data_IF_667028047737
#
_entry.id   IF_667028047737
#
_cell.length_a   1.000
_cell.length_b   1.000
_cell.length_c   1.000
_cell.angle_alpha   90.00
_cell.angle_beta   90.00
_cell.angle_gamma   90.00
#
_symmetry.space_group_name_H-M   'P 1'
#
loop_
_entity.id
_entity.type
_entity.pdbx_description
1 polymer ?
#
# COMPACT_ATOMS: atom_id res chain seq x y z
N UNK A 1 -57.53 66.38 -3.96
CA UNK A 1 -58.38 65.02 -4.59
C UNK A 1 -57.27 64.65 -5.64
N UNK A 2 -57.22 63.75 -5.18
CA UNK A 2 -56.57 62.55 -6.33
C UNK A 2 -55.37 62.85 -6.93
N UNK A 3 -54.40 62.00 -5.85
CA UNK A 3 -53.70 60.19 -6.99
C UNK A 3 -53.47 60.61 -7.95
N UNK A 4 -52.27 59.44 -8.31
CA UNK A 4 -51.04 58.69 -8.14
C UNK A 4 -50.35 58.16 -8.81
N UNK A 5 -48.96 58.26 -9.08
CA UNK A 5 -48.22 57.37 -9.33
C UNK A 5 -47.07 57.50 -11.02
N UNK A 6 -46.48 56.90 -11.75
CA UNK A 6 -45.20 56.02 -11.15
C UNK A 6 -44.05 56.08 -12.57
N UNK A 7 -42.93 55.48 -12.01
CA UNK A 7 -42.02 55.54 -12.88
C UNK A 7 -42.08 55.74 -14.44
N UNK A 8 -41.10 56.68 -15.17
CA UNK A 8 -40.13 55.66 -16.37
C UNK A 8 -38.83 56.38 -15.98
N UNK A 9 -37.86 55.96 -16.18
CA UNK A 9 -36.32 55.75 -16.17
C UNK A 9 -35.73 56.46 -17.75
N UNK A 10 -35.50 57.56 -18.05
CA UNK A 10 -34.98 57.55 -19.70
C UNK A 10 -33.27 58.03 -19.50
N UNK A 11 -32.69 57.73 -20.29
CA UNK A 11 -31.59 57.62 -20.71
C UNK A 11 -30.54 59.21 -21.37
N UNK A 12 -29.58 59.50 -21.06
CA UNK A 12 -28.62 60.31 -21.76
C UNK A 12 -29.12 61.65 -22.27
N UNK A 13 -28.24 62.56 -21.48
CA UNK A 13 -27.76 64.27 -22.27
C UNK A 13 -26.94 64.60 -21.70
N UNK A 14 -25.69 64.71 -21.78
CA UNK A 14 -24.55 65.56 -21.65
C UNK A 14 -24.76 67.48 -21.52
N UNK A 15 -24.23 67.54 -20.28
CA UNK A 15 -23.63 68.60 -20.25
C UNK A 15 -21.84 68.98 -19.82
N UNK A 16 -21.50 68.91 -20.95
CA UNK A 16 -19.75 69.08 -20.99
C UNK A 16 -19.55 70.90 -19.65
N UNK A 17 -18.52 70.37 -19.43
CA UNK A 17 -17.38 71.59 -19.02
C UNK A 17 -16.00 70.91 -18.98
N UNK A 18 -15.54 71.55 -19.48
CA UNK A 18 -14.10 71.75 -20.54
C UNK A 18 -12.86 71.12 -19.11
N UNK A 19 -12.14 69.91 -19.67
CA UNK A 19 -10.59 69.78 -19.28
C UNK A 19 -9.98 70.85 -18.97
N UNK A 20 -9.33 70.47 -18.01
CA UNK A 20 -7.86 70.74 -17.18
C UNK A 20 -7.30 69.71 -16.80
N UNK A 21 -6.76 69.26 -18.31
CA UNK A 21 -5.84 68.48 -18.67
C UNK A 21 -4.06 69.03 -17.84
N UNK A 22 -3.72 68.94 -16.86
CA UNK A 22 -2.47 69.07 -16.05
C UNK A 22 -1.93 69.13 -14.77
N UNK A 23 -2.90 68.66 -14.08
CA UNK A 23 -2.96 68.41 -12.47
C UNK A 23 -2.70 66.76 -11.82
N UNK A 24 -3.30 65.67 -12.22
CA UNK A 24 -3.77 64.59 -11.40
C UNK A 24 -2.45 63.59 -12.14
N UNK A 25 -1.81 63.59 -13.23
CA UNK A 25 -0.80 63.59 -13.48
C UNK A 25 0.53 62.95 -12.50
N UNK A 26 0.72 64.36 -11.93
CA UNK A 26 1.67 63.96 -10.40
C UNK A 26 2.13 63.02 -9.73
N UNK A 27 0.64 62.41 -9.37
CA UNK A 27 0.80 62.18 -8.31
C UNK A 27 0.36 60.29 -8.51
N UNK A 28 0.73 59.98 -9.40
CA UNK A 28 0.65 58.54 -9.52
C UNK A 28 2.24 57.90 -10.61
N UNK A 29 3.04 58.64 -10.14
CA UNK A 29 4.34 58.13 -10.96
C UNK A 29 5.34 57.69 -9.46
N UNK A 30 4.60 56.76 -8.43
CA UNK A 30 5.58 56.48 -7.36
C UNK A 30 4.81 54.82 -6.87
N UNK A 31 4.90 53.85 -7.85
CA UNK A 31 4.36 52.66 -7.10
C UNK A 31 4.78 51.43 -8.66
N UNK A 32 6.37 51.88 -8.73
CA UNK A 32 6.91 50.22 -9.92
C UNK A 32 7.34 49.41 -8.67
N UNK A 33 7.73 49.52 -7.45
CA UNK A 33 9.28 48.97 -6.55
C UNK A 33 8.07 48.15 -5.81
N UNK A 34 6.70 48.51 -5.48
CA UNK A 34 5.95 47.81 -4.64
C UNK A 34 5.66 46.41 -5.10
N UNK A 35 5.36 46.55 -6.96
CA UNK A 35 4.97 45.81 -7.78
C UNK A 35 6.10 44.34 -7.91
N UNK A 36 7.24 44.86 -8.11
CA UNK A 36 8.24 44.14 -8.42
C UNK A 36 8.71 43.39 -6.72
N UNK A 37 8.42 44.00 -5.98
CA UNK A 37 8.88 43.22 -4.53
C UNK A 37 8.08 42.42 -4.16
N UNK A 38 6.57 42.45 -4.54
CA UNK A 38 5.37 41.47 -4.31
C UNK A 38 5.27 40.69 -5.17
N UNK A 39 6.57 40.66 -6.69
CA UNK A 39 6.57 39.33 -7.40
C UNK A 39 7.58 38.65 -6.75
N UNK A 40 8.76 39.29 -6.34
CA UNK A 40 10.43 38.36 -5.79
C UNK A 40 9.47 37.75 -4.34
N UNK A 41 8.72 38.11 -3.90
CA UNK A 41 7.93 38.00 -2.32
C UNK A 41 7.21 36.62 -2.78
N UNK A 42 6.58 36.27 -4.08
CA UNK A 42 5.15 35.73 -4.41
C UNK A 42 6.45 34.61 -4.80
N UNK A 43 7.43 34.54 -6.04
CA UNK A 43 8.42 33.53 -6.58
C UNK A 43 8.82 32.92 -5.01
N UNK A 44 9.28 33.49 -4.30
CA UNK A 44 10.25 33.33 -3.33
C UNK A 44 9.18 32.14 -2.39
N UNK A 45 8.14 32.58 -1.88
CA UNK A 45 7.07 31.96 -1.29
C UNK A 45 6.78 30.48 -1.94
N UNK A 46 6.38 30.68 -3.10
CA UNK A 46 6.42 29.08 -4.46
C UNK A 46 7.80 27.91 -4.59
N UNK A 47 8.86 28.45 -4.49
CA UNK A 47 10.16 28.11 -4.45
C UNK A 47 10.15 27.74 -3.09
N UNK A 48 9.97 28.03 -1.75
CA UNK A 48 9.88 27.46 -0.56
C UNK A 48 9.01 26.34 -0.08
N UNK A 49 7.54 27.01 -0.44
CA UNK A 49 6.69 25.73 -0.69
C UNK A 49 6.80 24.09 -1.34
N UNK A 50 7.37 24.57 -2.86
CA UNK A 50 7.95 23.64 -3.47
C UNK A 50 9.31 22.81 -3.07
N UNK A 51 9.51 23.45 -2.20
CA UNK A 51 10.87 23.00 -1.55
C UNK A 51 10.57 21.97 -0.48
N UNK A 52 9.39 22.69 0.57
CA UNK A 52 9.18 21.90 1.22
C UNK A 52 8.09 20.90 1.01
N UNK A 53 7.53 20.46 0.36
CA UNK A 53 6.77 19.48 -0.48
C UNK A 53 7.80 18.18 -1.10
N UNK A 54 8.69 19.16 -1.62
CA UNK A 54 9.86 17.89 -1.88
C UNK A 54 10.30 17.33 -1.06
N UNK A 55 10.94 18.36 0.13
CA UNK A 55 11.46 17.83 1.22
C UNK A 55 10.71 16.30 1.94
N UNK A 56 9.30 16.84 2.36
CA UNK A 56 8.32 15.64 2.82
C UNK A 56 7.89 14.72 1.94
N UNK A 57 8.13 14.82 0.66
CA UNK A 57 7.87 13.47 -0.51
C UNK A 57 9.52 12.91 0.12
N UNK A 58 10.38 13.21 -0.13
CA UNK A 58 11.83 12.32 0.24
C UNK A 58 11.65 12.19 1.37
N UNK A 59 11.57 12.79 2.72
CA UNK A 59 11.25 12.19 3.95
C UNK A 59 10.05 11.14 4.29
N UNK A 60 9.22 11.07 3.58
CA UNK A 60 8.07 10.42 3.82
C UNK A 60 8.28 8.95 3.12
N UNK A 61 8.66 9.28 1.62
CA UNK A 61 9.03 8.43 0.99
C UNK A 61 10.45 7.25 1.40
N UNK A 62 11.35 8.03 2.28
CA UNK A 62 12.57 7.10 2.40
C UNK A 62 11.53 6.18 3.86
N UNK A 63 10.60 7.04 4.47
CA UNK A 63 10.34 6.13 5.82
C UNK A 63 9.40 4.91 5.23
N UNK A 64 8.75 4.86 3.87
CA UNK A 64 7.82 3.84 3.21
C UNK A 64 8.91 2.43 2.35
N UNK A 65 10.07 2.84 2.79
CA UNK A 65 10.60 2.00 1.38
C UNK A 65 11.97 0.75 1.83
N UNK A 66 12.34 0.64 3.10
CA UNK A 66 13.40 -0.34 3.81
C UNK A 66 12.68 -1.39 3.94
N UNK A 67 11.31 -1.67 3.92
CA UNK A 67 10.84 -2.99 4.25
C UNK A 67 10.23 -4.06 3.63
N UNK A 68 10.13 -3.95 2.00
CA UNK A 68 9.65 -4.79 1.52
C UNK A 68 11.07 -5.53 0.55
N UNK A 69 11.37 -6.84 1.64
CA UNK A 69 12.28 -7.76 1.03
C UNK A 69 11.60 -8.74 -0.13
N UNK A 70 12.45 -8.90 -1.06
CA UNK A 70 11.65 -9.58 -2.66
C UNK A 70 11.11 -11.32 -1.92
N UNK A 71 10.02 -11.22 -1.94
CA UNK A 71 9.34 -12.68 -2.12
C UNK A 71 10.30 -13.92 -2.53
N UNK A 72 10.36 -14.86 -1.26
CA UNK A 72 11.32 -15.74 -1.56
C UNK A 72 11.00 -16.78 -2.93
N UNK A 73 9.44 -16.97 -3.74
CA UNK A 73 9.11 -17.55 -3.92
C UNK A 73 9.55 -17.10 -6.08
N UNK A 74 9.88 -18.45 -6.36
CA UNK A 74 10.40 -18.28 -7.56
C UNK A 74 9.97 -17.39 -8.83
N UNK A 75 10.63 -16.10 -9.69
CA UNK A 75 10.27 -15.55 -10.63
C UNK A 75 9.46 -16.46 -11.77
N UNK A 76 10.58 -17.19 -12.53
CA UNK A 76 10.19 -18.05 -13.62
C UNK A 76 9.14 -19.23 -13.33
N UNK A 77 8.89 -19.44 -12.55
CA UNK A 77 8.17 -20.91 -12.40
C UNK A 77 6.89 -20.46 -10.99
N UNK A 78 7.24 -19.38 -10.76
CA UNK A 78 5.89 -19.13 -9.64
C UNK A 78 5.94 -20.49 -8.36
N UNK A 79 6.49 -21.20 -8.48
CA UNK A 79 6.22 -22.70 -7.82
C UNK A 79 5.53 -23.59 -8.19
N UNK A 80 5.16 -23.21 -9.47
CA UNK A 80 4.76 -24.61 -10.69
C UNK A 80 6.20 -25.81 -11.07
N UNK A 81 5.87 -27.07 -10.75
CA UNK A 81 6.49 -27.84 -11.88
C UNK A 81 5.72 -28.78 -12.38
N UNK A 82 6.36 -29.33 -13.11
CA UNK A 82 5.82 -30.48 -14.50
C UNK A 82 6.66 -31.98 -13.89
N UNK A 83 5.87 -32.62 -13.67
CA UNK A 83 6.01 -34.21 -13.30
C UNK A 83 6.19 -34.97 -14.47
N UNK A 84 6.99 -35.60 -15.30
CA UNK A 84 7.39 -36.40 -15.93
C UNK A 84 7.00 -37.85 -15.54
N UNK A 85 5.58 -37.99 -16.41
CA UNK A 85 5.27 -39.56 -16.09
C UNK A 85 4.35 -39.73 -14.58
N UNK A 86 3.66 -38.32 -14.43
CA UNK A 86 2.45 -38.04 -13.25
C UNK A 86 1.67 -39.67 -13.05
N UNK A 87 1.34 -40.27 -13.80
CA UNK A 87 0.56 -41.48 -13.37
C UNK A 87 1.47 -42.58 -12.91
N UNK A 88 2.61 -42.85 -12.54
CA UNK A 88 2.91 -43.55 -11.80
C UNK A 88 3.11 -43.44 -10.17
N UNK A 89 2.42 -42.27 -9.76
CA UNK A 89 2.57 -41.92 -8.08
C UNK A 89 0.94 -41.73 -8.19
N UNK A 90 0.43 -41.66 -7.24
CA UNK A 90 -0.40 -40.93 -6.57
C UNK A 90 -0.48 -39.62 -6.18
N UNK A 91 -0.84 -38.57 -7.22
CA UNK A 91 -0.69 -37.39 -7.13
C UNK A 91 -1.99 -36.73 -7.51
N UNK A 92 -2.54 -35.68 -6.96
CA UNK A 92 -3.97 -35.34 -7.66
C UNK A 92 -3.89 -34.67 -8.82
N UNK A 93 -4.83 -34.34 -9.32
CA UNK A 93 -5.54 -34.12 -10.50
C UNK A 93 -4.69 -32.48 -11.03
N UNK A 94 -3.91 -32.43 -12.46
CA UNK A 94 -2.97 -31.52 -11.96
C UNK A 94 -4.04 -30.33 -12.63
N UNK A 95 -3.11 -28.86 -12.29
CA UNK A 95 -3.75 -27.74 -12.90
C UNK A 95 -3.37 -28.08 -14.52
N UNK A 96 -3.89 -27.04 -15.14
CA UNK A 96 -3.24 -26.83 -16.43
C UNK A 96 -2.93 -25.23 -16.65
N UNK A 97 -1.39 -24.82 -16.26
CA UNK A 97 -0.70 -24.60 -16.58
C UNK A 97 0.24 -24.26 -18.15
N UNK A 98 0.01 -22.78 -17.93
CA UNK A 98 1.64 -22.55 -19.43
C UNK A 98 2.54 -23.28 -18.84
N UNK A 99 3.06 -24.30 -20.24
CA UNK A 99 4.35 -24.67 -20.05
C UNK A 99 5.59 -23.70 -20.70
N UNK A 100 4.82 -23.07 -21.69
CA UNK A 100 5.65 -22.43 -22.38
C UNK A 100 5.24 -20.97 -22.94
N UNK A 101 5.27 -20.36 -23.85
CA UNK A 101 4.41 -19.03 -24.65
C UNK A 101 3.54 -19.51 -25.38
N UNK A 102 3.64 -20.89 -25.95
CA UNK A 102 2.00 -21.17 -26.88
C UNK A 102 1.72 -22.75 -26.07
N UNK A 103 2.56 -23.49 -25.48
CA UNK A 103 1.61 -24.53 -24.82
C UNK A 103 1.10 -24.42 -23.75
N UNK A 104 0.07 -25.16 -23.30
CA UNK A 104 0.08 -25.38 -21.51
C UNK A 104 0.00 -27.18 -21.57
N UNK A 105 -0.05 -27.39 -20.15
CA UNK A 105 0.33 -28.61 -20.13
C UNK A 105 0.23 -29.17 -18.49
N UNK A 106 -0.02 -30.10 -17.80
CA UNK A 106 -0.21 -30.32 -16.61
C UNK A 106 0.75 -30.24 -15.25
N UNK A 107 0.57 -29.34 -14.56
CA UNK A 107 1.63 -28.99 -13.62
C UNK A 107 1.20 -28.62 -12.43
N UNK A 108 2.01 -28.69 -11.35
CA UNK A 108 1.45 -29.11 -9.83
C UNK A 108 1.67 -28.01 -9.01
N UNK A 109 1.66 -27.13 -8.47
CA UNK A 109 2.15 -25.75 -7.32
C UNK A 109 3.13 -26.55 -5.91
N UNK A 110 4.14 -26.52 -5.46
CA UNK A 110 4.72 -26.65 -4.40
C UNK A 110 3.96 -25.98 -3.04
N UNK A 111 3.60 -26.41 -2.22
CA UNK A 111 2.62 -26.11 -0.90
C UNK A 111 3.65 -24.72 -0.44
N UNK A 112 4.53 -25.13 -0.13
CA UNK A 112 5.71 -23.84 0.43
C UNK A 112 5.76 -22.65 -0.75
N UNK A 113 5.71 -22.80 -1.40
CA UNK A 113 5.75 -21.76 -2.54
C UNK A 113 3.90 -20.94 -2.63
N UNK A 114 3.01 -21.72 -2.71
CA UNK A 114 1.69 -21.08 -2.33
C UNK A 114 1.26 -20.58 -0.65
N UNK A 115 2.21 -21.18 0.27
CA UNK A 115 2.39 -20.49 1.70
C UNK A 115 2.50 -19.52 1.81
N UNK A 116 4.13 -19.03 0.64
CA UNK A 116 4.59 -18.10 0.76
C UNK A 116 4.08 -16.77 -0.35
N UNK A 117 3.34 -17.33 -1.05
CA UNK A 117 2.14 -16.75 -2.16
C UNK A 117 1.35 -16.13 -1.19
N UNK A 118 0.28 -16.54 -1.17
CA UNK A 118 -0.16 -16.41 0.35
C UNK A 118 -0.03 -15.19 1.53
N UNK A 119 0.93 -15.13 2.19
CA UNK A 119 1.60 -14.85 2.96
C UNK A 119 2.12 -13.35 2.69
N UNK A 120 2.70 -13.18 1.19
CA UNK A 120 3.24 -12.21 0.45
C UNK A 120 1.64 -10.95 -0.02
N UNK A 121 0.76 -12.25 -0.51
CA UNK A 121 -0.94 -12.10 -0.95
C UNK A 121 -0.98 -10.71 0.66
N UNK A 122 -1.28 -11.15 1.85
CA UNK A 122 -1.44 -10.55 3.46
C UNK A 122 -0.45 -9.59 3.88
N UNK A 123 0.50 -9.47 3.30
CA UNK A 123 1.70 -8.23 4.07
C UNK A 123 1.08 -7.36 3.18
N UNK A 124 1.16 -7.54 1.77
CA UNK A 124 0.56 -6.13 0.94
C UNK A 124 -0.70 -5.47 1.49
N UNK A 125 -1.76 -6.58 1.48
CA UNK A 125 -3.17 -6.12 2.36
C UNK A 125 -3.33 -5.27 3.02
N UNK A 126 -2.45 -6.06 4.03
CA UNK A 126 -2.24 -5.40 5.53
C UNK A 126 -1.29 -3.83 5.03
N UNK A 127 -0.46 -3.62 4.63
CA UNK A 127 -0.10 -2.46 4.15
C UNK A 127 -1.24 -1.30 3.91
N UNK A 128 -1.98 -1.96 2.81
CA UNK A 128 -2.97 -0.85 2.18
C UNK A 128 -4.23 -0.91 2.98
N UNK A 129 -4.00 -1.76 3.85
CA UNK A 129 -5.77 -1.70 4.64
C UNK A 129 -5.22 -0.20 6.02
N UNK A 130 -3.90 -0.01 6.48
CA UNK A 130 -3.47 0.88 7.06
C UNK A 130 -2.84 2.22 6.16
N UNK A 131 -3.46 2.16 4.93
CA UNK A 131 -2.59 3.45 4.25
C UNK A 131 -3.26 4.91 4.62
N UNK A 132 -2.13 5.83 5.16
CA UNK A 132 -3.22 7.00 5.58
C UNK A 132 -3.35 6.88 6.66
N UNK A 133 -3.25 5.58 7.89
CA UNK A 133 -3.31 5.44 9.00
C UNK A 133 -2.06 5.41 9.74
N UNK A 134 -1.29 6.56 10.29
CA UNK A 134 -0.31 6.26 11.35
C UNK A 134 -0.49 5.66 12.35
N UNK A 135 0.89 4.20 11.93
CA UNK A 135 0.77 2.84 13.04
C UNK A 135 1.81 3.56 14.07
N UNK A 136 1.76 2.79 15.03
CA UNK A 136 2.13 3.25 16.57
C UNK A 136 3.47 2.41 15.76
N UNK A 137 5.09 2.85 16.73
CA UNK A 137 6.31 2.32 16.15
C UNK A 137 6.01 0.92 16.15
N UNK A 138 5.28 0.55 17.57
CA UNK A 138 5.33 -1.00 18.32
C UNK A 138 4.48 -1.92 17.25
N UNK A 139 3.61 -1.06 16.93
CA UNK A 139 2.83 -2.03 15.88
C UNK A 139 3.64 -2.07 14.67
N UNK A 140 3.77 -1.12 14.08
CA UNK A 140 4.36 -1.32 12.61
C UNK A 140 5.85 -1.79 12.78
N UNK A 141 6.74 -1.76 13.65
CA UNK A 141 7.63 -3.15 13.80
C UNK A 141 7.53 -4.42 14.43
N UNK A 142 6.62 -5.03 14.70
CA UNK A 142 6.07 -6.13 15.47
C UNK A 142 5.30 -6.88 13.97
N UNK A 143 4.50 -6.06 13.21
CA UNK A 143 4.00 -6.37 12.23
C UNK A 143 4.59 -7.23 10.80
N UNK A 144 5.86 -5.73 10.98
CA UNK A 144 7.14 -6.14 9.75
C UNK A 144 7.46 -7.36 10.26
N UNK A 145 8.64 -7.34 11.68
CA UNK A 145 9.12 -8.68 12.29
C UNK A 145 8.30 -10.09 11.98
N UNK A 146 7.32 -9.68 12.28
CA UNK A 146 6.40 -10.96 12.73
C UNK A 146 5.65 -11.99 11.00
N UNK A 147 5.91 -11.21 9.98
CA UNK A 147 5.51 -11.58 8.74
C UNK A 147 6.81 -12.04 8.39
N UNK A 148 7.86 -11.25 8.85
CA UNK A 148 9.46 -12.09 8.28
C UNK A 148 9.82 -13.10 8.96
N UNK A 149 9.08 -13.44 10.23
CA UNK A 149 9.20 -14.62 11.00
C UNK A 149 8.25 -15.53 10.56
N UNK A 150 7.30 -15.47 10.60
CA UNK A 150 6.40 -16.38 9.80
C UNK A 150 7.29 -17.01 8.23
N UNK A 151 7.61 -16.16 7.26
CA UNK A 151 8.63 -16.49 6.31
C UNK A 151 9.45 -17.34 6.51
N UNK A 152 10.07 -17.30 7.42
CA UNK A 152 11.33 -18.08 7.77
C UNK A 152 10.96 -19.13 8.33
N UNK A 153 10.35 -19.53 9.50
CA UNK A 153 9.47 -21.03 9.88
C UNK A 153 9.04 -21.74 8.55
N UNK A 154 7.92 -20.91 7.60
CA UNK A 154 7.91 -21.73 6.01
C UNK A 154 8.79 -22.40 5.49
N UNK A 155 9.84 -20.88 5.23
CA UNK A 155 11.34 -21.77 4.82
C UNK A 155 11.84 -23.05 5.23
N UNK A 156 11.68 -23.07 6.77
CA UNK A 156 12.93 -23.59 7.15
C UNK A 156 12.23 -24.89 7.26
N UNK A 157 11.05 -24.99 7.65
CA UNK A 157 10.26 -26.41 7.33
C UNK A 157 8.83 -26.43 6.21
N UNK A 158 9.87 -26.49 4.93
CA UNK A 158 9.70 -25.96 3.61
C UNK A 158 8.26 -27.51 3.33
N UNK A 159 6.87 -27.40 2.91
CA UNK A 159 6.38 -28.48 2.74
C UNK A 159 6.56 -28.44 0.70
N UNK A 160 6.77 -29.89 0.63
CA UNK A 160 7.25 -30.20 -0.44
C UNK A 160 5.92 -30.91 -1.31
N UNK A 161 4.91 -30.74 -0.69
CA UNK A 161 3.30 -31.42 -1.33
C UNK A 161 3.40 -30.75 -2.30
N UNK A 162 2.78 -31.52 -3.50
CA UNK A 162 2.33 -31.27 -4.83
C UNK A 162 1.12 -30.86 -4.79
N UNK A 163 0.84 -29.90 -4.37
CA UNK A 163 -1.02 -29.50 -4.81
C UNK A 163 -1.85 -29.60 -6.27
N UNK A 164 -2.22 -29.90 -6.43
CA UNK A 164 -3.32 -29.90 -7.60
C UNK A 164 -4.77 -29.71 -7.88
N UNK A 165 -5.84 -29.55 -8.47
CA UNK A 165 -6.75 -29.75 -8.91
C UNK A 165 -7.85 -30.18 -7.66
N UNK A 166 -8.51 -29.33 -6.75
CA UNK A 166 -9.53 -30.05 -5.39
C UNK A 166 -10.70 -29.57 -5.97
N UNK A 167 -11.70 -29.98 -5.18
CA UNK A 167 -13.05 -29.67 -4.74
C UNK A 167 -13.19 -28.53 -4.01
N UNK A 168 -12.32 -28.19 -3.21
CA UNK A 168 -11.82 -27.48 -2.10
C UNK A 168 -11.61 -25.82 -2.27
N UNK A 169 -10.70 -25.96 -3.20
CA UNK A 169 -9.94 -24.85 -4.02
C UNK A 169 -8.27 -24.30 -4.03
N UNK A 170 -7.67 -24.05 -4.50
CA UNK A 170 -6.32 -24.33 -4.34
C UNK A 170 -5.48 -24.65 -3.83
N UNK A 171 -5.06 -25.64 -2.87
CA UNK A 171 -3.77 -25.69 -1.92
C UNK A 171 -5.08 -26.32 -0.68
N UNK A 172 -6.48 -26.21 -0.70
CA UNK A 172 -6.93 -26.55 0.11
C UNK A 172 -7.41 -27.98 -0.21
N UNK A 173 -7.57 -28.97 0.56
CA UNK A 173 -8.18 -30.57 0.32
C UNK A 173 -6.43 -31.37 -0.21
N UNK A 174 -5.69 -30.78 -0.51
CA UNK A 174 -3.87 -31.34 -1.11
C UNK A 174 -3.64 -32.44 0.67
N UNK A 175 -3.40 -33.51 0.80
CA UNK A 175 -2.94 -34.29 1.54
C UNK A 175 -1.20 -33.79 1.93
N UNK A 176 -1.07 -33.54 3.17
CA UNK A 176 -0.41 -33.43 3.69
C UNK A 176 0.90 -33.82 4.75
N UNK A 177 2.03 -34.25 4.87
CA UNK A 177 2.66 -34.79 6.14
C UNK A 177 3.17 -33.98 7.17
N UNK A 178 2.37 -33.96 8.22
CA UNK A 178 2.16 -33.31 9.38
C UNK A 178 3.21 -33.70 10.65
N UNK A 179 3.36 -32.66 11.22
CA UNK A 179 3.59 -33.04 12.73
C UNK A 179 2.41 -33.28 13.50
N UNK A 180 2.65 -34.32 14.71
CA UNK A 180 1.32 -34.68 15.42
C UNK A 180 1.49 -33.37 16.53
N UNK A 181 0.54 -31.99 15.68
CA UNK A 181 -0.07 -31.43 16.70
C UNK A 181 -0.15 -31.30 17.88
N UNK A 182 -0.88 -32.26 18.93
CA UNK A 182 -1.55 -32.56 19.90
C UNK A 182 -0.47 -32.83 20.86
N UNK A 183 0.59 -34.12 20.31
CA UNK A 183 1.72 -34.88 20.96
C UNK A 183 2.92 -33.36 21.28
N UNK A 184 2.85 -32.80 20.39
CA UNK A 184 3.69 -30.91 20.06
C UNK A 184 3.12 -30.39 21.67
N UNK A 185 1.69 -30.53 21.74
CA UNK A 185 0.85 -29.71 22.34
C UNK A 185 1.33 -30.00 23.78
N UNK A 186 0.96 -31.49 23.55
CA UNK A 186 0.93 -31.91 25.10
C UNK A 186 2.55 -31.90 26.20
N UNK A 187 3.52 -31.73 25.15
CA UNK A 187 4.62 -31.74 25.20
C UNK A 187 5.39 -30.78 25.89
N UNK A 188 4.37 -29.67 25.15
CA UNK A 188 4.94 -28.01 25.68
C UNK A 188 4.28 -27.70 26.79
N UNK A 189 2.79 -28.25 27.15
CA UNK A 189 2.37 -27.64 28.20
C UNK A 189 2.75 -28.71 29.37
N UNK A 190 3.62 -29.82 29.71
CA UNK A 190 3.99 -30.46 30.32
C UNK A 190 5.86 -29.67 30.89
N UNK A 191 6.06 -29.24 29.76
CA UNK A 191 7.46 -28.16 29.94
C UNK A 191 7.51 -26.51 29.72
N UNK A 192 6.17 -26.43 30.22
CA UNK A 192 5.46 -24.79 30.60
C UNK A 192 7.00 -23.80 31.57
N UNK A 193 7.31 -23.02 31.14
CA UNK A 193 8.01 -22.18 32.17
C UNK A 193 7.30 -21.81 33.15
N UNK A 194 6.14 -21.14 33.03
CA UNK A 194 4.88 -20.73 33.43
C UNK A 194 3.60 -21.10 32.86
N UNK A 195 2.67 -20.87 34.23
CA UNK A 195 1.06 -21.40 33.78
C UNK A 195 0.96 -20.12 32.85
N UNK A 196 -0.06 -19.80 31.65
CA UNK A 196 -0.61 -18.61 31.29
C UNK A 196 -1.02 -17.96 32.09
N UNK A 197 -2.05 -18.28 33.18
CA UNK A 197 -2.59 -17.60 33.93
C UNK A 197 -1.91 -16.64 35.02
N UNK A 198 -0.51 -16.89 35.07
CA UNK A 198 0.36 -16.26 35.77
C UNK A 198 1.69 -14.84 35.10
N UNK A 199 1.35 -15.63 33.89
CA UNK A 199 2.25 -14.04 32.74
C UNK A 199 1.78 -13.20 32.94
N UNK A 200 2.69 -11.76 33.62
CA UNK A 200 2.26 -10.74 33.31
C UNK A 200 2.44 -10.10 32.13
N UNK A 201 1.32 -9.02 32.00
CA UNK A 201 0.78 -8.44 30.73
C UNK A 201 1.94 -7.97 29.57
N UNK A 202 3.28 -7.64 31.01
CA UNK A 202 4.04 -7.33 29.70
C UNK A 202 4.87 -8.93 29.20
N UNK A 203 4.69 -9.58 29.01
CA UNK A 203 5.57 -10.67 28.70
C UNK A 203 5.34 -11.33 27.75
N UNK A 204 3.73 -10.76 27.24
CA UNK A 204 3.44 -11.25 25.89
C UNK A 204 3.96 -10.95 25.36
N UNK A 205 5.09 -11.37 24.02
CA UNK A 205 6.28 -11.05 22.64
C UNK A 205 4.98 -10.47 21.94
#
# INVERSE_FOLDING_TARGET
MKEATNDKVSEEGQAFLSSDRNSEDALWQKRPEKRRASWYLRLALEISMAAAIVVLLVLNSYQGRDTIKRTPVPRPSRGYVVIKDAHLYDLPHPYTIAVDRYNDGPGYMMTVFHQLHCLSYLAEHYQQGYDGVQLTKEVAHHTAHCFNYIRQGLMCSADITLEGKTDEGPGEGSEHECVDYDALLEWANKHSAMKWRNVPDEATL
#
